data_IF_787549169765
#
_entry.id   IF_787549169765
#
_cell.length_a   1.000
_cell.length_b   1.000
_cell.length_c   1.000
_cell.angle_alpha   90.00
_cell.angle_beta   90.00
_cell.angle_gamma   90.00
#
_symmetry.space_group_name_H-M   'P 1'
#
loop_
_entity.id
_entity.type
_entity.pdbx_description
1 polymer ?
#
# COMPACT_ATOMS: atom_id res chain seq x y z
N UNK A 1 -64.73 30.67 -37.05
CA UNK A 1 -64.34 32.11 -36.51
C UNK A 1 -62.90 31.85 -37.36
N UNK A 2 -62.40 32.97 -37.82
CA UNK A 2 -61.27 32.70 -38.28
C UNK A 2 -60.10 32.57 -37.24
N UNK A 3 -59.07 31.64 -37.16
CA UNK A 3 -58.05 31.11 -36.62
C UNK A 3 -56.91 31.74 -37.06
N UNK A 4 -56.06 32.45 -36.46
CA UNK A 4 -54.85 32.58 -37.08
C UNK A 4 -53.82 31.64 -35.97
N UNK A 5 -52.70 31.20 -36.40
CA UNK A 5 -51.94 30.41 -35.77
C UNK A 5 -50.52 30.93 -36.69
N UNK A 6 -49.76 31.14 -36.12
CA UNK A 6 -48.41 31.80 -36.06
C UNK A 6 -47.86 33.28 -36.17
N UNK A 7 -48.37 33.75 -34.82
CA UNK A 7 -47.73 35.03 -34.35
C UNK A 7 -46.55 35.23 -33.61
N UNK A 8 -45.91 36.20 -33.83
CA UNK A 8 -44.52 36.38 -33.58
C UNK A 8 -44.89 36.81 -32.10
N UNK A 9 -44.32 37.43 -31.01
CA UNK A 9 -44.12 38.36 -30.45
C UNK A 9 -44.72 39.76 -30.10
N UNK A 10 -45.70 40.54 -29.56
CA UNK A 10 -46.05 41.71 -30.20
C UNK A 10 -47.51 42.12 -29.50
N UNK A 11 -47.50 43.65 -29.56
CA UNK A 11 -48.79 44.20 -30.05
C UNK A 11 -49.94 43.78 -30.75
N UNK A 12 -50.96 43.29 -30.94
CA UNK A 12 -51.93 43.01 -32.12
C UNK A 12 -52.76 43.69 -32.03
N UNK A 13 -53.25 44.54 -33.32
CA UNK A 13 -54.70 44.69 -33.39
C UNK A 13 -55.25 44.65 -34.00
N UNK A 14 -56.95 43.83 -33.61
CA UNK A 14 -57.91 43.40 -34.56
C UNK A 14 -58.87 44.00 -34.98
N UNK A 15 -59.04 44.40 -36.01
CA UNK A 15 -60.10 45.03 -36.58
C UNK A 15 -61.17 44.01 -36.95
N UNK A 16 -62.91 44.57 -36.16
CA UNK A 16 -63.97 43.62 -36.80
C UNK A 16 -65.08 44.78 -36.93
N UNK A 17 -65.00 44.67 -38.32
CA UNK A 17 -66.13 45.68 -39.13
C UNK A 17 -67.17 44.93 -39.77
N UNK A 18 -68.29 45.79 -39.37
CA UNK A 18 -69.86 44.74 -39.58
C UNK A 18 -69.92 45.37 -41.72
N UNK A 19 -71.11 45.03 -41.68
CA UNK A 19 -71.73 45.05 -43.25
C UNK A 19 -71.95 46.40 -43.36
N UNK A 20 -71.95 47.33 -42.11
CA UNK A 20 -72.61 48.62 -42.51
C UNK A 20 -71.36 49.45 -42.35
N UNK A 21 -69.90 49.21 -41.99
CA UNK A 21 -68.71 49.59 -42.17
C UNK A 21 -68.20 50.20 -40.78
N UNK A 22 -69.33 49.95 -39.46
CA UNK A 22 -68.54 50.12 -38.45
C UNK A 22 -67.93 49.32 -37.69
N UNK A 23 -66.68 49.59 -37.48
CA UNK A 23 -64.90 48.72 -37.01
C UNK A 23 -65.21 49.31 -35.79
N UNK A 24 -64.88 48.02 -34.86
CA UNK A 24 -64.08 47.87 -33.41
C UNK A 24 -62.99 46.86 -33.66
N UNK A 25 -61.86 48.65 -32.60
CA UNK A 25 -60.75 47.55 -32.56
C UNK A 25 -60.88 46.87 -31.18
N UNK A 26 -60.17 45.98 -31.26
CA UNK A 26 -59.43 45.21 -29.77
C UNK A 26 -57.93 45.07 -30.12
N UNK A 27 -57.06 45.10 -28.84
CA UNK A 27 -55.78 44.78 -29.07
C UNK A 27 -55.96 43.85 -28.18
N UNK A 28 -54.44 42.85 -28.37
CA UNK A 28 -53.99 41.78 -27.55
C UNK A 28 -52.54 41.67 -27.44
N UNK A 29 -51.71 41.65 -26.53
CA UNK A 29 -50.68 41.17 -26.60
C UNK A 29 -50.07 39.59 -26.92
N UNK A 30 -49.33 39.32 -27.50
CA UNK A 30 -48.28 38.28 -27.37
C UNK A 30 -46.87 38.81 -26.96
N UNK A 31 -46.75 37.59 -25.46
CA UNK A 31 -45.63 37.60 -25.06
C UNK A 31 -44.92 36.41 -25.36
N UNK A 32 -43.28 36.82 -25.28
CA UNK A 32 -42.58 35.41 -25.53
C UNK A 32 -41.82 35.12 -24.10
N UNK A 33 -42.19 34.22 -24.41
CA UNK A 33 -41.69 33.23 -22.79
C UNK A 33 -40.39 33.78 -22.57
N UNK A 34 -40.15 33.72 -21.61
CA UNK A 34 -38.59 33.98 -20.90
C UNK A 34 -37.83 33.28 -21.66
N UNK A 35 -36.29 32.90 -21.92
CA UNK A 35 -35.70 33.16 -22.76
C UNK A 35 -35.11 31.91 -22.06
N UNK A 36 -35.15 30.81 -22.19
CA UNK A 36 -34.30 29.72 -21.36
C UNK A 36 -32.81 30.25 -20.87
N UNK A 37 -32.19 30.22 -19.66
CA UNK A 37 -31.39 30.33 -19.35
C UNK A 37 -30.90 28.84 -18.17
N UNK A 38 -29.98 28.85 -17.75
CA UNK A 38 -29.48 28.14 -16.78
C UNK A 38 -27.91 27.62 -16.39
N UNK A 39 -27.78 27.27 -14.99
CA UNK A 39 -26.38 27.60 -14.18
C UNK A 39 -25.97 26.30 -14.15
N UNK A 40 -25.19 25.86 -13.69
CA UNK A 40 -24.22 25.08 -12.56
C UNK A 40 -24.57 25.56 -11.42
N UNK A 41 -25.21 24.31 -10.61
CA UNK A 41 -25.80 24.35 -9.34
C UNK A 41 -24.89 24.47 -8.61
N UNK A 42 -24.10 22.81 -8.99
CA UNK A 42 -23.28 22.33 -8.45
C UNK A 42 -22.37 21.43 -8.93
N UNK A 43 -20.83 22.07 -8.33
CA UNK A 43 -19.88 21.13 -9.07
C UNK A 43 -18.81 19.99 -7.96
N UNK A 44 -19.46 18.85 -7.97
CA UNK A 44 -18.52 17.24 -7.14
C UNK A 44 -17.59 17.28 -8.00
N UNK A 45 -16.34 17.29 -7.33
CA UNK A 45 -14.89 16.97 -8.18
C UNK A 45 -14.76 15.53 -7.64
N UNK A 46 -13.66 14.97 -8.67
CA UNK A 46 -13.67 13.58 -7.89
C UNK A 46 -13.15 13.32 -7.04
N UNK A 47 -13.06 12.10 -6.26
CA UNK A 47 -12.79 11.79 -5.26
C UNK A 47 -10.97 11.31 -4.88
N UNK A 48 -10.71 10.50 -5.45
CA UNK A 48 -9.62 10.24 -6.07
C UNK A 48 -8.85 10.74 -7.36
N UNK A 49 -7.76 10.92 -7.39
CA UNK A 49 -6.95 11.35 -9.11
C UNK A 49 -7.45 9.85 -9.19
N UNK A 50 -7.75 9.91 -10.94
CA UNK A 50 -7.94 8.96 -11.81
C UNK A 50 -9.61 8.23 -11.98
N UNK A 51 -10.13 8.63 -10.74
CA UNK A 51 -11.72 8.13 -10.43
C UNK A 51 -12.26 8.65 -11.47
N UNK A 52 -13.63 8.38 -11.59
CA UNK A 52 -14.76 8.75 -12.29
C UNK A 52 -16.07 9.21 -11.35
N UNK A 53 -16.13 9.75 -10.27
CA UNK A 53 -16.64 10.11 -9.01
C UNK A 53 -17.27 11.17 -9.04
N UNK A 54 -16.55 12.21 -9.82
CA UNK A 54 -17.15 13.12 -10.18
C UNK A 54 -19.27 13.29 -10.61
N UNK A 55 -19.58 14.69 -10.31
CA UNK A 55 -21.17 14.72 -11.03
C UNK A 55 -21.41 16.30 -11.09
N UNK A 56 -21.89 16.67 -11.83
CA UNK A 56 -22.50 18.42 -11.78
C UNK A 56 -23.84 18.05 -12.18
N UNK A 57 -24.42 18.93 -11.22
CA UNK A 57 -26.19 19.77 -11.28
C UNK A 57 -26.24 20.83 -11.54
N UNK A 58 -27.23 20.75 -12.67
CA UNK A 58 -27.75 22.04 -13.58
C UNK A 58 -28.99 22.37 -12.82
N UNK A 59 -29.13 24.07 -12.88
CA UNK A 59 -30.80 24.33 -12.88
C UNK A 59 -30.76 25.11 -13.79
N UNK A 60 -32.17 24.75 -14.33
CA UNK A 60 -32.93 25.28 -15.91
C UNK A 60 -33.55 27.01 -15.10
N UNK A 61 -33.65 27.48 -15.73
CA UNK A 61 -34.24 28.68 -15.54
C UNK A 61 -35.01 29.51 -16.68
N UNK A 62 -36.59 29.84 -16.83
CA UNK A 62 -37.19 30.64 -17.83
C UNK A 62 -37.65 28.95 -18.71
N UNK A 63 -37.69 29.22 -19.98
CA UNK A 63 -38.07 28.10 -20.95
C UNK A 63 -39.44 27.65 -20.88
N UNK A 64 -39.39 26.46 -21.88
CA UNK A 64 -40.79 25.73 -21.60
C UNK A 64 -40.13 24.29 -21.20
N UNK A 65 -40.83 24.02 -19.67
CA UNK A 65 -40.62 22.58 -19.48
C UNK A 65 -41.46 21.09 -20.51
N UNK A 66 -41.31 20.11 -20.49
CA UNK A 66 -39.73 19.93 -19.58
C UNK A 66 -38.60 20.23 -20.26
N UNK A 67 -37.50 19.88 -18.88
CA UNK A 67 -36.34 20.23 -19.69
C UNK A 67 -35.32 19.15 -19.67
N UNK A 68 -34.14 18.75 -20.94
CA UNK A 68 -33.70 17.63 -20.59
C UNK A 68 -32.07 18.62 -20.67
N UNK A 69 -31.26 17.53 -19.97
CA UNK A 69 -29.70 18.06 -19.90
C UNK A 69 -28.83 16.99 -20.53
N UNK A 70 -27.71 17.17 -20.91
CA UNK A 70 -26.28 16.16 -21.39
C UNK A 70 -25.35 16.97 -21.01
N UNK A 71 -23.81 16.14 -21.34
CA UNK A 71 -22.89 16.26 -21.94
C UNK A 71 -22.21 16.67 -23.49
N UNK A 72 -22.04 17.73 -23.75
CA UNK A 72 -22.01 17.84 -25.22
C UNK A 72 -21.57 16.80 -25.58
N UNK A 73 -22.16 16.13 -26.99
CA UNK A 73 -21.52 14.83 -27.30
C UNK A 73 -22.49 13.58 -26.92
N UNK A 74 -23.45 13.33 -25.98
CA UNK A 74 -23.88 12.84 -25.28
C UNK A 74 -25.71 12.43 -25.54
N UNK A 75 -26.23 11.56 -25.27
CA UNK A 75 -27.53 11.44 -25.09
C UNK A 75 -28.55 12.56 -24.21
N UNK A 76 -29.23 13.61 -24.48
CA UNK A 76 -29.87 14.12 -23.24
C UNK A 76 -30.80 13.26 -22.56
N UNK A 77 -30.69 13.25 -21.29
CA UNK A 77 -31.43 13.22 -20.03
C UNK A 77 -32.23 14.00 -19.61
N UNK A 78 -33.76 13.13 -18.78
CA UNK A 78 -34.45 14.41 -17.71
C UNK A 78 -33.51 14.10 -16.58
N UNK A 79 -33.10 13.95 -15.81
CA UNK A 79 -32.05 14.22 -14.97
C UNK A 79 -31.21 15.41 -15.01
N UNK A 80 -31.31 16.13 -14.08
CA UNK A 80 -30.53 17.71 -14.05
C UNK A 80 -28.94 17.35 -13.43
N UNK A 81 -29.00 16.53 -12.63
CA UNK A 81 -27.54 15.50 -12.37
C UNK A 81 -27.03 15.07 -13.56
N UNK A 82 -25.40 15.09 -13.86
CA UNK A 82 -24.54 14.64 -14.45
C UNK A 82 -23.54 13.69 -13.56
N UNK A 83 -23.92 12.27 -13.84
CA UNK A 83 -22.89 11.55 -12.73
C UNK A 83 -21.90 10.61 -13.50
N UNK A 84 -20.48 10.05 -12.76
CA UNK A 84 -19.52 9.42 -13.12
C UNK A 84 -18.50 10.20 -14.15
N UNK A 85 -18.91 11.24 -13.69
CA UNK A 85 -17.41 11.93 -14.88
C UNK A 85 -15.96 12.00 -14.11
N UNK A 86 -15.08 12.24 -15.14
CA UNK A 86 -13.81 12.02 -15.08
C UNK A 86 -13.53 13.76 -14.68
N UNK A 87 -12.15 13.61 -13.58
CA UNK A 87 -11.40 15.26 -13.70
C UNK A 87 -11.46 15.98 -15.29
N UNK A 88 -12.05 16.95 -15.97
CA UNK A 88 -11.85 17.52 -16.93
C UNK A 88 -13.21 18.49 -17.09
N UNK A 89 -12.91 19.56 -18.48
CA UNK A 89 -13.61 20.50 -18.84
C UNK A 89 -14.64 19.76 -19.13
N UNK A 90 -15.98 20.17 -18.97
CA UNK A 90 -17.32 19.72 -19.27
C UNK A 90 -18.05 20.73 -20.44
N UNK A 91 -18.49 20.84 -21.17
CA UNK A 91 -19.63 21.30 -21.99
C UNK A 91 -20.96 20.56 -21.86
N UNK A 92 -22.00 21.63 -21.40
CA UNK A 92 -23.29 21.01 -20.63
C UNK A 92 -24.06 21.99 -21.61
N UNK A 93 -25.02 20.93 -22.19
CA UNK A 93 -26.24 21.94 -22.56
C UNK A 93 -27.26 20.98 -21.97
N UNK A 94 -28.34 21.75 -22.23
CA UNK A 94 -29.90 22.01 -21.52
C UNK A 94 -30.61 23.06 -22.77
N UNK A 95 -31.85 21.74 -22.55
CA UNK A 95 -32.67 21.46 -24.11
C UNK A 95 -34.38 22.21 -23.48
N UNK A 96 -35.06 22.49 -23.66
CA UNK A 96 -36.55 22.80 -23.44
C UNK A 96 -37.10 22.51 -24.51
N UNK A 97 -38.36 22.12 -23.85
CA UNK A 97 -39.78 21.20 -24.85
C UNK A 97 -40.23 21.86 -26.33
N UNK A 98 -39.44 23.32 -26.49
CA UNK A 98 -39.71 24.17 -27.45
C UNK A 98 -38.28 24.35 -28.43
N UNK A 99 -37.01 23.39 -28.29
CA UNK A 99 -36.09 22.41 -28.82
C UNK A 99 -34.92 24.01 -28.78
N UNK A 100 -34.44 24.73 -28.12
CA UNK A 100 -34.30 26.07 -27.56
C UNK A 100 -33.08 25.13 -26.88
N UNK A 101 -31.38 25.26 -27.23
CA UNK A 101 -29.95 24.33 -26.56
C UNK A 101 -29.53 25.60 -26.22
N UNK A 102 -28.93 25.66 -24.90
CA UNK A 102 -27.75 26.95 -24.22
C UNK A 102 -26.64 25.61 -23.98
N UNK A 103 -25.47 26.17 -23.73
CA UNK A 103 -24.19 25.05 -23.87
C UNK A 103 -23.50 26.17 -22.40
N UNK A 104 -23.49 25.40 -21.46
CA UNK A 104 -22.14 26.17 -20.42
C UNK A 104 -21.12 25.12 -20.17
N UNK A 105 -20.15 25.97 -20.41
CA UNK A 105 -18.69 25.20 -19.64
C UNK A 105 -18.31 24.91 -17.94
N UNK A 106 -17.92 23.84 -17.26
CA UNK A 106 -17.31 24.12 -16.21
C UNK A 106 -16.39 22.61 -16.00
N UNK A 107 -15.70 22.82 -15.21
CA UNK A 107 -14.31 21.88 -14.90
C UNK A 107 -14.70 20.85 -13.32
N UNK A 108 -14.64 19.64 -13.58
CA UNK A 108 -14.79 18.77 -12.73
C UNK A 108 -13.06 18.66 -12.33
N UNK A 109 -12.63 19.03 -11.43
CA UNK A 109 -11.37 19.08 -10.64
C UNK A 109 -11.46 17.93 -10.13
N UNK A 110 -9.76 16.87 -10.08
CA UNK A 110 -8.99 16.12 -9.13
C UNK A 110 -8.57 16.60 -7.61
N UNK A 111 -8.10 16.04 -6.93
CA UNK A 111 -7.51 16.78 -5.72
C UNK A 111 -5.69 16.01 -6.08
N UNK A 112 -4.73 16.72 -5.50
CA UNK A 112 -3.78 17.15 -5.63
C UNK A 112 -2.96 15.74 -5.57
N UNK A 113 -2.36 15.17 -6.75
CA UNK A 113 -1.50 13.65 -6.13
C UNK A 113 -0.66 13.46 -4.94
N UNK A 114 -0.74 12.22 -4.38
CA UNK A 114 0.24 12.01 -3.19
C UNK A 114 0.81 10.82 -3.94
N UNK A 115 1.86 10.52 -3.57
CA UNK A 115 2.70 9.00 -3.62
C UNK A 115 3.38 8.80 -2.08
N UNK A 116 3.74 7.78 -1.91
CA UNK A 116 4.36 7.01 -0.74
C UNK A 116 6.12 7.40 -1.49
N UNK A 117 7.01 6.97 -0.45
CA UNK A 117 8.47 6.28 -0.88
C UNK A 117 8.51 5.64 0.14
N UNK A 118 9.11 4.24 -0.46
CA UNK A 118 9.24 3.20 0.69
C UNK A 118 11.01 3.27 1.43
N UNK A 119 11.33 3.78 0.31
CA UNK A 119 13.48 3.95 0.49
C UNK A 119 13.65 2.81 -0.30
N UNK A 120 14.62 2.79 -0.18
CA UNK A 120 15.70 2.10 -1.35
C UNK A 120 16.20 0.62 -0.69
N UNK A 121 15.95 -0.69 -1.84
CA UNK A 121 16.61 -1.88 -1.03
C UNK A 121 17.35 -1.99 -0.29
N UNK A 122 17.39 -2.83 0.52
CA UNK A 122 18.35 -2.79 1.73
C UNK A 122 18.94 -3.97 2.02
N UNK A 123 20.29 -4.41 2.58
CA UNK A 123 20.99 -5.83 2.55
C UNK A 123 21.40 -5.37 4.01
N UNK A 124 21.07 -6.50 5.04
CA UNK A 124 21.38 -6.96 6.48
C UNK A 124 21.65 -8.58 6.32
N UNK A 125 22.74 -8.71 7.17
CA UNK A 125 22.86 -10.64 7.35
C UNK A 125 21.73 -11.11 8.09
N UNK A 126 21.34 -12.50 8.22
CA UNK A 126 21.03 -13.38 8.97
C UNK A 126 21.21 -12.99 10.22
N UNK A 127 19.54 -12.56 10.86
CA UNK A 127 19.24 -12.52 12.64
C UNK A 127 19.83 -10.88 13.04
N UNK A 128 20.31 -10.21 11.96
CA UNK A 128 19.88 -8.25 11.91
C UNK A 128 18.77 -7.98 11.26
N UNK A 129 18.48 -6.65 11.77
CA UNK A 129 17.39 -5.84 11.57
C UNK A 129 17.41 -4.36 10.38
N UNK A 130 16.53 -4.32 9.97
CA UNK A 130 16.69 -2.71 9.44
C UNK A 130 15.05 -2.11 9.86
N UNK A 131 15.84 -0.47 9.83
CA UNK A 131 14.08 -0.15 9.96
C UNK A 131 13.49 0.69 8.48
N UNK A 132 12.30 0.43 8.03
CA UNK A 132 11.77 1.04 7.04
C UNK A 132 11.33 2.28 6.94
N UNK A 133 11.33 2.74 6.41
CA UNK A 133 10.45 4.12 6.42
C UNK A 133 9.66 4.35 5.47
N UNK A 134 8.45 4.53 5.46
CA UNK A 134 7.41 4.94 4.22
C UNK A 134 7.20 7.50 4.40
N UNK A 135 7.62 7.45 3.77
CA UNK A 135 7.37 8.92 3.10
C UNK A 135 6.78 9.23 2.98
N UNK A 136 5.64 9.57 2.89
CA UNK A 136 4.09 10.36 2.13
C UNK A 136 4.96 11.91 1.48
N UNK A 137 4.01 12.00 0.09
CA UNK A 137 4.45 13.23 -0.31
C UNK A 137 3.08 14.10 -0.93
N UNK A 138 2.42 15.16 -0.08
CA UNK A 138 3.12 15.74 0.81
C UNK A 138 3.35 15.18 1.77
N UNK A 139 4.48 15.48 2.82
CA UNK A 139 4.51 15.10 3.86
C UNK A 139 3.45 15.39 5.30
N UNK A 140 2.75 16.63 5.02
CA UNK A 140 1.66 17.10 5.97
C UNK A 140 0.64 16.17 5.46
N UNK A 141 0.54 15.11 5.23
CA UNK A 141 -1.01 14.84 4.40
C UNK A 141 -0.97 13.63 5.73
N UNK A 142 -2.60 13.37 6.24
CA UNK A 142 -2.81 12.58 7.45
C UNK A 142 -3.26 11.25 6.43
N UNK A 143 -2.39 10.25 6.66
CA UNK A 143 -2.89 9.10 6.22
C UNK A 143 -2.71 8.08 7.03
N UNK A 144 -3.02 6.70 7.18
CA UNK A 144 -3.16 5.39 7.70
C UNK A 144 -1.88 4.67 6.84
N UNK A 145 -1.15 3.69 7.63
CA UNK A 145 0.14 2.76 7.12
C UNK A 145 -0.41 1.35 7.25
N UNK A 146 -0.36 0.61 5.99
CA UNK A 146 -0.62 -0.44 5.83
C UNK A 146 0.83 -1.38 5.06
N UNK A 147 1.75 -1.81 6.06
CA UNK A 147 2.40 -2.94 5.38
C UNK A 147 2.24 -4.32 5.08
N UNK A 148 2.84 -5.10 4.24
CA UNK A 148 2.91 -6.67 4.35
C UNK A 148 4.04 -6.80 3.40
N UNK A 149 4.51 -8.06 3.74
CA UNK A 149 4.21 -9.09 4.44
C UNK A 149 4.19 -8.97 6.12
N UNK A 150 3.64 -9.11 7.13
CA UNK A 150 3.21 -8.59 8.50
C UNK A 150 4.15 -9.54 9.15
N UNK A 151 4.59 -10.84 9.05
CA UNK A 151 5.40 -11.76 9.78
C UNK A 151 6.35 -11.74 10.47
N UNK A 152 7.21 -10.49 9.99
CA UNK A 152 8.64 -10.22 10.43
C UNK A 152 8.70 -8.58 10.84
N UNK A 153 7.80 -7.95 10.50
CA UNK A 153 7.49 -6.59 10.81
C UNK A 153 7.52 -6.49 12.64
N UNK A 154 7.98 -5.22 13.08
CA UNK A 154 7.44 -4.67 14.08
C UNK A 154 5.89 -4.06 14.73
N UNK A 155 5.69 -4.05 13.47
CA UNK A 155 4.10 -3.15 13.60
C UNK A 155 4.00 -3.06 11.94
N UNK A 156 2.90 -3.29 11.29
CA UNK A 156 1.93 -3.09 9.90
C UNK A 156 1.55 -1.75 9.73
N UNK A 157 1.08 -1.03 10.97
CA UNK A 157 0.31 0.35 10.67
C UNK A 157 0.70 1.65 11.16
N UNK A 158 2.47 1.64 11.07
CA UNK A 158 3.39 2.11 11.68
C UNK A 158 4.01 2.42 10.32
N UNK A 159 4.21 4.14 10.32
CA UNK A 159 5.21 4.59 9.14
C UNK A 159 6.84 4.06 8.88
N UNK A 160 7.29 3.60 10.37
CA UNK A 160 8.58 3.06 10.21
C UNK A 160 8.65 1.94 11.01
N UNK A 161 8.40 0.87 10.27
CA UNK A 161 8.55 -0.51 11.06
C UNK A 161 9.83 -1.18 10.87
N UNK A 162 10.34 -1.60 12.15
CA UNK A 162 11.59 -2.44 12.03
C UNK A 162 11.61 -4.31 11.56
N UNK A 163 11.95 -4.17 10.07
CA UNK A 163 11.73 -5.33 9.49
C UNK A 163 13.38 -6.43 9.67
N UNK A 164 12.80 -8.02 9.78
CA UNK A 164 14.26 -8.60 10.06
C UNK A 164 13.63 -10.10 9.53
N UNK A 165 13.93 -10.60 8.89
CA UNK A 165 13.19 -11.27 7.77
C UNK A 165 14.54 -12.00 7.25
N UNK A 166 14.52 -13.35 7.73
CA UNK A 166 15.03 -14.75 7.35
C UNK A 166 15.56 -14.84 6.18
N UNK A 167 15.15 -14.47 5.09
CA UNK A 167 15.01 -14.31 3.68
C UNK A 167 14.65 -13.39 3.01
N UNK A 168 15.63 -12.71 1.85
CA UNK A 168 15.27 -11.77 0.70
C UNK A 168 13.02 -11.58 0.53
N UNK A 169 12.96 -10.55 1.26
CA UNK A 169 11.45 -10.18 1.56
C UNK A 169 11.70 -9.10 1.11
N UNK A 170 10.76 -8.37 0.17
CA UNK A 170 10.00 -7.28 -0.48
C UNK A 170 9.09 -7.03 0.26
N UNK A 171 8.71 -6.16 0.49
CA UNK A 171 8.00 -5.36 1.85
C UNK A 171 7.29 -4.39 0.82
N UNK A 172 5.96 -4.46 1.04
CA UNK A 172 4.69 -2.99 0.23
C UNK A 172 3.95 -2.40 1.39
N UNK A 173 4.02 -1.05 1.37
CA UNK A 173 3.32 -0.02 2.03
C UNK A 173 2.47 0.55 1.40
N UNK A 174 1.52 0.44 2.40
CA UNK A 174 0.09 1.24 1.51
C UNK A 174 -0.17 2.12 2.29
N UNK A 175 -0.32 3.10 1.82
CA UNK A 175 -0.76 4.34 3.05
C UNK A 175 -2.36 5.22 1.96
N UNK A 176 -3.05 5.51 3.15
CA UNK A 176 -4.57 5.43 2.82
C UNK A 176 -5.22 7.00 3.48
N UNK A 177 -5.43 8.07 2.56
CA UNK A 177 -5.88 9.35 3.37
C UNK A 177 -7.25 9.03 4.07
N UNK A 178 -8.03 10.46 4.57
CA UNK A 178 -8.72 10.19 4.95
C UNK A 178 -10.26 10.16 4.55
N UNK A 179 -10.22 10.20 3.11
CA UNK A 179 -11.32 10.25 1.70
C UNK A 179 -11.33 9.20 0.97
N UNK A 180 -9.81 8.14 1.58
CA UNK A 180 -10.06 6.56 1.21
C UNK A 180 -9.51 6.13 -0.26
N UNK A 181 -8.59 7.51 -0.65
CA UNK A 181 -7.69 7.04 -1.28
C UNK A 181 -6.22 6.27 -1.16
N UNK A 182 -5.87 5.44 -1.85
CA UNK A 182 -4.79 4.57 -1.71
C UNK A 182 -3.30 4.48 -2.51
N UNK A 183 -2.44 4.41 -2.24
CA UNK A 183 -1.20 4.85 -2.91
C UNK A 183 -0.09 3.62 -2.37
N UNK A 184 0.35 2.72 -3.13
CA UNK A 184 1.36 2.20 -2.26
C UNK A 184 3.02 2.30 -3.27
N UNK A 185 3.97 1.60 -2.52
CA UNK A 185 5.32 1.64 -2.82
C UNK A 185 6.40 0.40 -2.13
N UNK A 186 7.14 0.01 -2.76
CA UNK A 186 7.89 -1.72 -2.46
C UNK A 186 9.39 -1.37 -2.29
N UNK A 187 9.74 -1.73 -0.95
CA UNK A 187 11.35 -1.89 -0.66
C UNK A 187 11.71 -3.43 -0.53
N UNK A 188 13.15 -3.71 -1.27
CA UNK A 188 13.31 -5.30 -0.98
C UNK A 188 14.27 -5.18 0.11
N UNK A 189 14.39 -5.73 1.39
CA UNK A 189 15.34 -6.17 1.89
C UNK A 189 15.81 -7.78 2.08
N UNK A 190 17.10 -7.50 1.11
CA UNK A 190 17.96 -8.62 1.16
C UNK A 190 19.01 -9.27 2.26
N UNK A 191 18.49 -10.80 2.33
CA UNK A 191 19.55 -11.55 3.73
C UNK A 191 20.47 -11.89 3.06
N UNK A 192 21.78 -11.51 3.60
CA UNK A 192 22.85 -12.41 3.03
C UNK A 192 23.34 -13.42 4.78
N UNK A 193 23.21 -14.74 4.28
CA UNK A 193 22.78 -15.34 4.78
C UNK A 193 24.33 -16.43 4.89
N UNK A 194 25.20 -15.81 6.22
CA UNK A 194 26.16 -16.02 6.63
C UNK A 194 26.36 -16.34 7.65
N UNK A 195 26.91 -17.69 8.35
CA UNK A 195 27.12 -18.28 9.15
C UNK A 195 28.13 -18.96 9.61
N UNK A 196 29.06 -17.53 10.48
CA UNK A 196 30.17 -17.72 11.20
C UNK A 196 30.10 -18.56 12.27
N UNK A 197 30.83 -20.35 12.49
CA UNK A 197 31.02 -20.70 13.58
C UNK A 197 32.31 -20.52 13.72
N UNK A 198 32.81 -20.27 15.07
CA UNK A 198 34.85 -20.38 15.43
C UNK A 198 33.96 -21.83 16.52
N UNK A 199 35.49 -22.82 16.02
CA UNK A 199 35.62 -24.06 16.29
C UNK A 199 37.04 -24.07 16.82
N UNK A 200 36.96 -24.35 18.29
CA UNK A 200 38.60 -24.06 18.74
C UNK A 200 38.80 -25.65 18.34
N UNK A 201 40.30 -25.64 17.93
CA UNK A 201 40.94 -26.77 17.46
C UNK A 201 41.82 -27.04 18.38
N UNK A 202 42.07 -26.59 19.77
CA UNK A 202 42.85 -26.72 21.01
C UNK A 202 42.11 -26.67 22.54
N UNK A 203 41.81 -27.43 23.43
CA UNK A 203 41.40 -26.89 24.48
C UNK A 203 42.30 -27.50 25.61
N UNK A 204 42.21 -26.96 27.06
CA UNK A 204 43.31 -26.79 27.89
C UNK A 204 42.55 -27.16 29.23
N UNK A 205 41.59 -27.85 29.94
CA UNK A 205 40.54 -29.05 31.12
C UNK A 205 42.14 -28.33 32.07
N UNK A 206 42.16 -27.46 32.70
CA UNK A 206 43.39 -27.23 34.01
C UNK A 206 42.42 -26.53 35.06
N UNK A 207 41.40 -26.09 34.98
CA UNK A 207 40.30 -25.03 36.01
C UNK A 207 40.80 -24.27 35.96
N UNK A 208 41.37 -23.15 35.13
CA UNK A 208 41.51 -21.60 35.14
C UNK A 208 40.64 -21.23 34.55
N UNK A 209 39.58 -21.36 34.19
CA UNK A 209 38.38 -20.83 33.44
C UNK A 209 38.64 -20.32 31.94
N UNK A 210 39.82 -20.72 31.04
CA UNK A 210 40.10 -20.76 29.98
C UNK A 210 39.90 -21.82 29.08
N UNK A 211 39.47 -22.00 28.24
CA UNK A 211 39.50 -23.02 27.44
C UNK A 211 39.03 -25.22 27.99
N UNK A 212 38.50 -24.44 29.08
CA UNK A 212 38.17 -25.77 30.10
C UNK A 212 37.47 -26.39 29.64
N UNK A 213 36.58 -26.21 28.37
CA UNK A 213 35.62 -27.46 27.89
C UNK A 213 35.75 -26.99 26.55
N UNK A 214 35.65 -27.91 26.02
CA UNK A 214 35.11 -28.25 24.01
C UNK A 214 33.86 -27.56 23.50
N UNK A 215 33.49 -26.26 23.04
CA UNK A 215 32.45 -26.44 22.61
C UNK A 215 32.45 -25.40 21.07
N UNK A 216 31.49 -25.02 20.60
CA UNK A 216 31.28 -24.19 19.57
C UNK A 216 30.74 -22.95 19.35
N UNK A 217 31.26 -21.62 19.00
CA UNK A 217 30.59 -20.65 19.59
C UNK A 217 30.51 -19.95 18.19
N UNK A 218 28.77 -19.47 18.49
CA UNK A 218 28.37 -18.52 16.83
C UNK A 218 27.81 -17.61 17.00
N UNK A 219 27.66 -16.60 15.83
CA UNK A 219 27.19 -15.30 15.66
C UNK A 219 25.85 -15.23 15.92
N UNK A 220 25.37 -14.31 15.46
CA UNK A 220 23.66 -13.56 15.91
C UNK A 220 23.09 -15.03 14.68
N UNK A 221 23.47 -15.12 13.81
CA UNK A 221 23.00 -16.22 13.08
C UNK A 221 22.76 -17.90 13.42
N UNK A 222 23.52 -18.24 14.36
CA UNK A 222 23.59 -19.07 15.13
C UNK A 222 22.45 -19.60 16.12
N UNK A 223 21.57 -20.79 16.51
CA UNK A 223 20.92 -20.57 17.24
C UNK A 223 20.95 -21.72 18.40
N UNK A 224 20.97 -22.83 17.97
CA UNK A 224 21.95 -23.77 18.91
C UNK A 224 22.94 -25.03 18.28
N UNK A 225 23.95 -25.61 19.17
CA UNK A 225 24.66 -27.08 18.89
C UNK A 225 22.86 -27.82 19.18
N UNK A 226 22.61 -28.31 18.18
CA UNK A 226 21.52 -29.95 18.31
C UNK A 226 22.36 -30.90 18.93
N UNK A 227 23.37 -31.46 18.38
CA UNK A 227 24.18 -32.16 18.85
C UNK A 227 25.36 -32.38 19.00
N UNK A 228 26.43 -32.66 19.85
CA UNK A 228 28.02 -32.62 19.56
C UNK A 228 28.04 -34.04 20.00
N UNK A 229 29.08 -34.98 19.27
CA UNK A 229 29.75 -36.04 19.80
C UNK A 229 31.20 -35.48 19.77
N UNK A 230 31.74 -36.35 20.50
CA UNK A 230 33.44 -36.46 20.53
C UNK A 230 33.44 -37.65 20.06
N UNK A 231 34.41 -38.20 19.61
CA UNK A 231 35.14 -39.67 18.94
C UNK A 231 36.57 -40.04 19.91
N UNK A 232 36.82 -41.25 20.38
CA UNK A 232 38.41 -41.33 20.11
C UNK A 232 38.83 -41.09 19.16
N UNK A 233 40.07 -41.82 18.25
CA UNK A 233 40.79 -42.13 17.49
C UNK A 233 40.28 -43.12 16.55
N UNK A 234 39.89 -44.09 17.62
CA UNK A 234 39.19 -45.19 16.59
C UNK A 234 37.87 -45.37 16.76
N UNK A 235 37.07 -44.54 16.77
CA UNK A 235 35.69 -44.13 16.86
C UNK A 235 34.92 -44.42 17.61
N UNK A 236 35.40 -44.02 19.03
CA UNK A 236 34.70 -44.82 19.91
C UNK A 236 33.78 -43.29 20.80
N UNK A 237 32.52 -43.49 21.05
CA UNK A 237 32.27 -42.21 21.56
C UNK A 237 32.72 -41.72 23.15
N UNK A 238 33.33 -40.81 23.13
CA UNK A 238 33.96 -40.47 24.45
C UNK A 238 32.98 -39.47 25.42
N UNK A 239 31.98 -38.84 24.26
CA UNK A 239 31.55 -37.46 24.80
C UNK A 239 29.84 -37.00 24.10
N UNK A 240 28.68 -37.13 24.53
CA UNK A 240 27.71 -36.90 23.66
C UNK A 240 26.66 -35.67 24.72
N UNK A 241 26.62 -34.36 23.85
CA UNK A 241 25.91 -33.57 24.45
C UNK A 241 24.53 -33.25 23.46
N UNK A 242 23.79 -32.46 23.95
CA UNK A 242 22.59 -32.07 22.80
C UNK A 242 22.04 -30.80 23.19
N UNK A 243 21.62 -30.08 22.24
CA UNK A 243 20.34 -29.20 22.52
C UNK A 243 21.25 -28.09 23.65
N UNK A 244 22.24 -27.82 23.23
CA UNK A 244 22.96 -26.33 24.13
C UNK A 244 23.39 -25.11 23.21
N UNK A 245 22.98 -23.90 23.71
CA UNK A 245 23.54 -22.87 23.18
C UNK A 245 25.23 -22.59 22.66
N UNK A 246 24.80 -22.26 21.79
CA UNK A 246 26.33 -21.16 21.43
C UNK A 246 26.92 -20.89 22.07
N UNK A 247 27.97 -20.51 22.82
CA UNK A 247 28.54 -19.80 23.81
C UNK A 247 28.46 -19.58 24.92
N UNK A 248 27.87 -21.04 25.32
CA UNK A 248 28.05 -21.53 26.81
C UNK A 248 29.30 -22.65 26.72
N UNK A 249 30.32 -22.49 27.51
CA UNK A 249 31.26 -23.45 27.35
C UNK A 249 31.43 -24.36 28.19
N UNK A 250 30.52 -24.10 29.40
CA UNK A 250 30.27 -25.07 30.75
C UNK A 250 29.44 -26.34 30.57
N UNK A 251 29.08 -26.49 29.17
CA UNK A 251 28.06 -27.36 28.69
C UNK A 251 28.83 -28.47 27.61
N UNK A 252 29.94 -27.98 27.66
CA UNK A 252 30.53 -28.39 26.78
C UNK A 252 31.27 -29.96 27.08
N UNK A 253 32.30 -30.29 26.83
CA UNK A 253 33.48 -31.37 27.20
C UNK A 253 34.62 -30.79 27.63
N UNK A 254 34.60 -31.28 29.09
CA UNK A 254 35.71 -30.75 29.78
C UNK A 254 37.15 -32.17 29.79
N UNK A 255 36.95 -33.18 28.89
CA UNK A 255 37.99 -33.91 28.70
C UNK A 255 37.93 -35.06 29.83
N UNK A 256 36.98 -35.39 30.25
CA UNK A 256 37.00 -36.56 30.88
C UNK A 256 35.71 -37.53 30.35
N UNK A 257 36.12 -38.77 30.63
CA UNK A 257 35.47 -39.80 30.27
C UNK A 257 35.04 -40.50 31.56
N UNK A 258 34.02 -41.10 32.16
CA UNK A 258 32.95 -41.44 33.23
C UNK A 258 34.04 -40.96 34.32
N UNK A 259 34.20 -39.58 34.74
CA UNK A 259 34.56 -38.82 35.57
C UNK A 259 36.26 -39.03 36.05
N UNK A 260 36.63 -40.04 34.45
CA UNK A 260 38.24 -40.05 34.44
C UNK A 260 38.88 -39.10 33.46
N UNK A 261 40.26 -38.55 34.05
CA UNK A 261 40.88 -37.57 33.34
C UNK A 261 41.47 -38.79 31.71
N UNK A 262 40.92 -37.93 30.73
CA UNK A 262 41.70 -38.33 29.55
C UNK A 262 43.59 -37.94 29.71
N UNK A 263 43.92 -38.62 28.91
CA UNK A 263 45.61 -38.19 28.72
C UNK A 263 45.28 -37.16 27.43
N UNK A 264 46.43 -36.25 27.35
CA UNK A 264 46.50 -35.56 26.25
C UNK A 264 46.45 -36.42 25.07
N UNK A 265 46.05 -36.37 23.61
CA UNK A 265 45.19 -37.10 22.87
C UNK A 265 44.29 -36.08 21.71
N UNK A 266 44.66 -36.60 20.38
CA UNK A 266 43.73 -36.41 19.57
C UNK A 266 42.75 -36.70 19.10
N UNK A 267 41.39 -36.16 19.36
CA UNK A 267 39.57 -36.72 19.39
C UNK A 267 39.25 -35.95 18.12
N UNK A 268 38.16 -36.85 17.38
CA UNK A 268 37.34 -36.62 15.90
C UNK A 268 35.59 -35.44 17.11
N UNK A 269 35.42 -34.53 16.16
CA UNK A 269 34.27 -34.11 16.94
C UNK A 269 33.20 -33.68 15.80
N UNK A 270 31.63 -34.27 16.11
CA UNK A 270 30.46 -34.11 14.93
C UNK A 270 29.98 -33.20 15.56
N UNK A 271 29.14 -31.91 15.38
CA UNK A 271 28.45 -31.04 15.57
C UNK A 271 27.75 -30.60 14.94
N UNK A 272 26.49 -31.12 14.75
CA UNK A 272 24.97 -30.79 14.36
C UNK A 272 24.38 -29.20 15.16
N UNK A 273 24.91 -27.99 13.94
CA UNK A 273 24.53 -26.29 14.36
C UNK A 273 23.28 -26.19 13.50
N UNK A 274 22.40 -26.06 14.54
CA UNK A 274 20.97 -25.25 13.95
C UNK A 274 21.57 -23.59 13.83
N UNK A 275 20.70 -22.83 13.30
CA UNK A 275 20.85 -21.63 12.78
C UNK A 275 18.96 -20.74 12.48
N UNK A 276 18.97 -20.17 12.89
CA UNK A 276 17.69 -19.14 13.05
C UNK A 276 16.26 -19.53 11.79
N UNK A 277 17.21 -19.55 10.71
CA UNK A 277 16.39 -19.97 9.79
C UNK A 277 15.76 -21.36 9.78
N UNK A 278 16.39 -22.21 11.19
CA UNK A 278 16.14 -23.84 11.04
C UNK A 278 17.25 -24.41 9.86
N UNK A 279 18.14 -23.60 9.35
CA UNK A 279 19.03 -24.65 8.54
C UNK A 279 20.28 -25.72 9.77
N UNK A 280 20.25 -26.81 9.34
CA UNK A 280 21.27 -27.33 10.28
C UNK A 280 21.99 -27.88 9.27
N UNK A 281 23.42 -27.51 9.85
CA UNK A 281 24.93 -27.59 9.24
C UNK A 281 25.75 -28.44 10.26
N UNK A 282 26.34 -29.54 9.70
CA UNK A 282 27.26 -30.57 10.18
C UNK A 282 28.65 -29.93 10.12
N UNK A 283 29.37 -29.87 11.32
CA UNK A 283 30.87 -29.61 11.49
C UNK A 283 31.74 -30.64 11.96
N UNK A 284 32.73 -31.16 11.72
CA UNK A 284 33.28 -32.10 11.29
C UNK A 284 34.92 -32.05 12.01
N UNK A 285 36.12 -32.44 12.29
CA UNK A 285 36.75 -32.38 12.38
C UNK A 285 37.83 -32.89 13.74
N UNK A 286 39.05 -32.16 14.23
CA UNK A 286 40.06 -32.87 14.59
C UNK A 286 40.10 -31.76 15.78
N UNK A 287 40.33 -31.97 17.51
CA UNK A 287 40.29 -31.42 18.51
C UNK A 287 42.00 -31.92 19.26
N UNK A 288 42.43 -31.59 19.65
CA UNK A 288 43.37 -31.53 20.62
C UNK A 288 43.22 -31.49 22.02
N UNK A 289 42.89 -32.55 22.75
CA UNK A 289 43.36 -31.96 24.26
C UNK A 289 44.79 -31.95 24.72
N UNK A 290 44.71 -30.99 25.75
CA UNK A 290 46.43 -30.50 26.24
C UNK A 290 45.86 -30.37 28.15
N UNK A 291 46.88 -30.60 28.59
CA UNK A 291 47.12 -30.35 30.13
C UNK A 291 48.23 -29.93 30.40
#
# INVERSE_FOLDING_TARGET
MPQIITLEAGTYQLSVTDANGCAILGETEIIEPEPIDFKVLNVQNVTCNGDATGAITLEALGGTPPFAYRVAGENFQNDPVLASLSAGDYTLEVRDNRGCVQAVSTRVAEPEAFFVDAGTDVTIELGDNTRLDAVPNPLSLDVTYQWMPAETLSCTDCPNPTASPFQNTTYTVTITDPTGCSVSDEVEVRVLKLRPIYIPTVFSPNGDGENDFFTLFGGKSAKLIRLLRIYSRWGELMFETSNIPLSIEDLGWNGLLNNEILPPSVFAFYAEVEFIDNEVIIYEGDISLIR
#
